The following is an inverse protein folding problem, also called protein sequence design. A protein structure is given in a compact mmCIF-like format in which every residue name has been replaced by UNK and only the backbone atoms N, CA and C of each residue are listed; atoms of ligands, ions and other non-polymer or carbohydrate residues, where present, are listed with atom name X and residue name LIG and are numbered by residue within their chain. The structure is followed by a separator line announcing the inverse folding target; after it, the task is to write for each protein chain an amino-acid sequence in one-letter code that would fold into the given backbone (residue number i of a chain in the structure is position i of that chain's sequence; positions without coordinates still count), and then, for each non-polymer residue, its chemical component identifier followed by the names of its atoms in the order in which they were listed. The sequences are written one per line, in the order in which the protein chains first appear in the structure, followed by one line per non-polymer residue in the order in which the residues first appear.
data_IF_221710662950
#
_entry.id   IF_221710662950
#
_cell.length_a   1.000
_cell.length_b   1.000
_cell.length_c   1.000
_cell.angle_alpha   90.00
_cell.angle_beta   90.00
_cell.angle_gamma   90.00
#
_symmetry.space_group_name_H-M   'P 1'
#
loop_
_entity.id
_entity.type
_entity.pdbx_description
1 polymer ?
#
# COMPACT_ATOMS: atom_id res chain seq x y z
N UNK A 1 -26.34 85.98 31.34
CA UNK A 1 -26.37 85.58 29.57
C UNK A 1 -26.43 86.43 29.00
N UNK A 2 -25.42 86.71 28.18
CA UNK A 2 -25.85 87.92 27.04
C UNK A 2 -26.87 87.27 26.03
N UNK A 3 -27.57 87.62 25.57
CA UNK A 3 -28.87 87.30 25.07
C UNK A 3 -28.19 87.20 23.17
N UNK A 4 -28.28 86.11 22.39
CA UNK A 4 -27.48 85.87 21.22
C UNK A 4 -28.05 87.32 20.44
N UNK A 5 -27.21 87.78 19.48
CA UNK A 5 -27.59 88.62 18.61
C UNK A 5 -27.60 88.82 17.07
N UNK A 6 -28.18 89.49 16.65
CA UNK A 6 -27.68 89.43 15.02
C UNK A 6 -27.90 90.38 13.94
N UNK A 7 -27.42 90.24 12.83
CA UNK A 7 -27.42 91.13 11.92
C UNK A 7 -28.32 90.71 11.17
N UNK A 8 -29.14 92.51 10.77
CA UNK A 8 -30.17 92.24 9.45
C UNK A 8 -29.24 93.20 8.28
N UNK A 9 -29.12 92.34 7.59
CA UNK A 9 -28.85 93.27 5.88
C UNK A 9 -29.37 93.92 5.00
N UNK A 10 -30.71 94.35 5.80
CA UNK A 10 -31.19 95.37 5.48
C UNK A 10 -31.33 97.08 5.76
N UNK A 11 -31.59 96.58 7.23
CA UNK A 11 -31.25 97.87 8.03
C UNK A 11 -29.75 97.72 9.32
N UNK A 12 -29.24 96.87 8.69
CA UNK A 12 -27.87 96.93 9.06
C UNK A 12 -27.52 96.75 10.80
N UNK A 13 -28.81 96.57 11.55
CA UNK A 13 -28.86 96.55 13.04
C UNK A 13 -28.86 95.26 13.64
N UNK A 14 -27.71 95.18 14.83
CA UNK A 14 -27.66 94.04 15.67
C UNK A 14 -28.69 94.51 16.41
N UNK A 15 -29.45 92.79 16.76
CA UNK A 15 -30.77 92.81 17.02
C UNK A 15 -30.91 91.44 18.48
N UNK A 16 -31.45 91.02 18.80
CA UNK A 16 -31.44 90.11 19.90
C UNK A 16 -32.37 89.36 18.75
N UNK A 17 -31.74 87.59 18.91
CA UNK A 17 -32.54 86.71 17.71
C UNK A 17 -33.99 86.63 17.45
N UNK A 18 -35.00 87.10 18.56
CA UNK A 18 -36.28 87.01 19.10
C UNK A 18 -36.85 88.04 17.91
N UNK A 19 -36.14 89.07 17.34
CA UNK A 19 -36.49 90.24 16.65
C UNK A 19 -36.31 89.75 14.90
N UNK A 20 -35.63 88.48 14.86
CA UNK A 20 -35.85 87.65 13.11
C UNK A 20 -36.59 86.74 12.79
N UNK A 21 -37.09 86.96 11.92
CA UNK A 21 -37.82 85.76 10.99
C UNK A 21 -37.28 84.95 10.07
N UNK A 22 -37.51 83.92 9.87
CA UNK A 22 -36.36 83.09 8.89
C UNK A 22 -38.21 82.92 7.78
N UNK A 23 -37.56 83.40 6.80
CA UNK A 23 -38.57 82.99 5.68
C UNK A 23 -38.63 81.59 4.90
N UNK A 24 -39.31 81.09 4.24
CA UNK A 24 -39.33 80.14 3.80
C UNK A 24 -38.22 79.60 2.84
N UNK A 25 -37.01 80.66 1.96
CA UNK A 25 -36.68 80.60 1.67
C UNK A 25 -34.83 79.93 2.46
N UNK A 26 -34.81 80.07 3.63
CA UNK A 26 -34.03 79.73 4.91
C UNK A 26 -33.44 81.11 5.32
N UNK A 27 -33.20 82.30 4.19
CA UNK A 27 -32.96 83.79 4.73
C UNK A 27 -33.48 84.05 6.16
N UNK A 28 -33.12 85.04 6.98
CA UNK A 28 -33.27 85.63 8.04
C UNK A 28 -33.34 87.03 8.05
N UNK A 29 -34.50 88.02 8.08
CA UNK A 29 -34.55 89.52 8.95
C UNK A 29 -35.35 89.67 9.78
N UNK A 30 -34.87 90.88 10.03
CA UNK A 30 -35.63 91.54 11.12
C UNK A 30 -37.13 91.94 10.83
N UNK A 31 -37.71 91.51 11.97
CA UNK A 31 -39.15 91.83 11.86
C UNK A 31 -39.89 93.24 11.36
N UNK A 32 -39.17 94.22 11.47
CA UNK A 32 -39.68 95.45 10.98
C UNK A 32 -39.20 95.69 9.50
N UNK A 33 -38.08 95.26 8.57
CA UNK A 33 -37.75 94.80 7.62
C UNK A 33 -38.81 94.24 6.58
N UNK A 34 -38.88 92.90 6.97
CA UNK A 34 -39.64 91.97 6.69
C UNK A 34 -41.13 92.22 6.26
N UNK A 35 -41.79 93.05 7.08
CA UNK A 35 -43.63 93.91 6.80
C UNK A 35 -42.96 94.78 6.14
N UNK A 36 -42.09 95.84 5.82
CA UNK A 36 -41.91 96.38 4.89
C UNK A 36 -41.78 96.02 3.39
N UNK A 37 -40.95 95.23 3.48
CA UNK A 37 -40.99 93.98 1.97
C UNK A 37 -42.23 93.43 2.00
N UNK A 38 -42.90 93.36 2.25
CA UNK A 38 -44.47 92.40 2.57
C UNK A 38 -45.31 93.34 1.92
N UNK A 39 -45.20 94.77 2.02
CA UNK A 39 -46.14 95.67 1.54
C UNK A 39 -45.60 96.43 0.57
N UNK A 40 -44.23 96.22 -0.28
CA UNK A 40 -43.53 97.05 -1.22
C UNK A 40 -43.56 96.32 -2.52
N UNK A 41 -42.57 95.04 -1.74
CA UNK A 41 -42.28 93.91 -2.79
C UNK A 41 -42.38 92.72 -2.25
N UNK A 42 -43.06 91.93 -2.93
CA UNK A 42 -42.90 90.88 -1.77
C UNK A 42 -42.01 89.46 -2.55
N UNK A 43 -40.85 90.17 -2.25
CA UNK A 43 -39.25 88.90 -2.89
C UNK A 43 -38.55 89.25 -1.25
N UNK A 44 -37.98 88.19 -1.15
CA UNK A 44 -36.99 88.41 -0.40
C UNK A 44 -35.49 89.22 -1.58
N UNK A 45 -34.99 89.83 -0.65
CA UNK A 45 -33.66 90.70 -0.99
C UNK A 45 -32.40 89.68 -1.30
N UNK A 46 -32.01 88.79 -0.37
CA UNK A 46 -31.22 87.93 -0.53
C UNK A 46 -31.21 87.50 -1.83
N UNK A 47 -32.21 86.71 -1.98
CA UNK A 47 -32.68 85.72 -3.26
C UNK A 47 -34.01 85.47 -4.12
N UNK A 48 -34.53 86.70 -4.25
CA UNK A 48 -35.55 86.73 -4.82
C UNK A 48 -36.71 86.42 -4.89
N UNK A 49 -37.34 85.19 -4.16
CA UNK A 49 -38.12 84.23 -3.68
C UNK A 49 -38.92 85.41 -3.28
N UNK A 50 -40.14 84.67 -4.14
CA UNK A 50 -41.31 85.26 -3.68
C UNK A 50 -41.54 85.03 -1.88
N UNK A 51 -42.41 85.71 -1.24
CA UNK A 51 -42.79 86.07 0.01
C UNK A 51 -43.90 85.99 0.31
N UNK A 52 -44.66 85.22 1.07
CA UNK A 52 -46.25 85.35 1.73
C UNK A 52 -46.18 85.53 2.66
N UNK A 53 -47.08 87.06 3.26
CA UNK A 53 -47.33 87.79 4.85
C UNK A 53 -47.85 86.41 5.65
N UNK A 54 -48.01 85.10 5.38
CA UNK A 54 -48.22 84.13 6.57
C UNK A 54 -47.21 83.43 6.85
N UNK A 55 -45.88 83.69 5.58
CA UNK A 55 -44.39 82.53 5.77
C UNK A 55 -43.39 83.30 6.25
N UNK A 56 -42.91 84.58 7.12
CA UNK A 56 -42.25 84.73 8.20
C UNK A 56 -42.24 83.70 9.71
N UNK A 57 -41.55 83.16 9.96
CA UNK A 57 -41.60 82.48 10.86
C UNK A 57 -40.71 83.00 12.08
N UNK A 58 -40.75 82.62 13.67
CA UNK A 58 -39.91 83.12 14.34
C UNK A 58 -38.50 82.25 14.54
N UNK A 59 -37.45 82.90 14.97
CA UNK A 59 -36.32 81.66 15.22
C UNK A 59 -36.07 81.21 16.79
N UNK A 60 -35.84 79.81 17.20
CA UNK A 60 -35.86 79.71 18.19
C UNK A 60 -34.52 78.61 18.50
N UNK A 61 -33.56 79.31 19.05
CA UNK A 61 -31.92 78.19 19.41
C UNK A 61 -32.34 77.77 20.77
N UNK A 62 -31.58 76.46 20.87
CA UNK A 62 -31.42 75.86 21.89
C UNK A 62 -29.87 75.53 21.85
N UNK A 63 -29.47 76.51 22.97
CA UNK A 63 -27.63 76.27 23.12
C UNK A 63 -27.55 75.33 23.97
N UNK A 64 -27.19 74.00 23.59
CA UNK A 64 -26.73 73.24 24.48
C UNK A 64 -25.32 73.38 24.50
N UNK A 65 -24.85 73.23 25.74
CA UNK A 65 -23.50 73.41 26.74
C UNK A 65 -23.18 72.18 25.87
N UNK A 66 -21.67 72.31 25.49
CA UNK A 66 -20.55 71.36 25.34
C UNK A 66 -20.16 70.76 26.57
N UNK A 67 -20.26 69.78 26.49
CA UNK A 67 -19.75 69.16 28.11
C UNK A 67 -18.42 69.57 28.07
N UNK A 68 -17.85 69.86 29.09
CA UNK A 68 -16.46 70.65 29.09
C UNK A 68 -15.13 69.53 29.02
N UNK A 69 -14.58 69.62 28.40
CA UNK A 69 -13.42 68.66 27.73
C UNK A 69 -12.62 67.68 28.75
N UNK A 70 -12.48 68.42 30.00
CA UNK A 70 -12.16 67.62 31.21
C UNK A 70 -12.72 66.61 31.66
N UNK A 71 -14.29 66.67 31.19
CA UNK A 71 -15.26 66.03 32.08
C UNK A 71 -15.27 64.59 31.00
N UNK A 72 -14.80 65.05 30.18
CA UNK A 72 -14.71 64.32 28.17
C UNK A 72 -13.53 63.27 28.43
N UNK A 73 -12.29 63.85 29.23
CA UNK A 73 -11.06 63.19 28.95
C UNK A 73 -10.97 61.97 30.56
N UNK A 74 -11.71 62.59 31.96
CA UNK A 74 -11.86 62.11 32.73
C UNK A 74 -12.63 60.75 32.68
N UNK A 75 -13.98 60.63 32.42
CA UNK A 75 -14.50 59.52 31.70
C UNK A 75 -13.65 58.84 30.30
N UNK A 76 -13.31 59.25 30.05
CA UNK A 76 -12.56 58.29 28.55
C UNK A 76 -11.14 57.71 29.70
N UNK A 77 -10.55 58.07 31.00
CA UNK A 77 -9.60 57.77 31.64
C UNK A 77 -9.91 56.04 32.61
N UNK A 78 -11.29 56.39 32.82
CA UNK A 78 -11.82 55.54 34.20
C UNK A 78 -11.86 54.37 33.45
N UNK A 79 -12.65 54.53 31.79
CA UNK A 79 -12.85 53.51 31.29
C UNK A 79 -11.63 52.58 30.58
N UNK A 80 -10.18 53.02 31.28
CA UNK A 80 -9.60 52.74 29.99
C UNK A 80 -8.73 51.22 31.38
N UNK A 81 -8.50 50.12 30.82
CA UNK A 81 -8.24 48.45 31.85
C UNK A 81 -6.85 48.74 31.32
N UNK A 82 -6.66 47.30 31.69
CA UNK A 82 -5.39 46.43 30.91
C UNK A 82 -5.09 46.13 29.69
N UNK A 83 -6.33 45.87 28.65
CA UNK A 83 -6.15 45.55 27.17
C UNK A 83 -6.60 47.20 26.50
N UNK A 84 -6.42 47.49 27.23
CA UNK A 84 -6.65 48.86 26.31
C UNK A 84 -5.63 49.46 25.35
N UNK A 85 -5.44 49.43 23.99
CA UNK A 85 -4.77 49.73 22.71
C UNK A 85 -3.92 50.80 23.31
N UNK A 86 -2.58 50.87 23.18
CA UNK A 86 -1.58 52.01 23.76
C UNK A 86 -1.80 53.02 22.57
N UNK A 87 -2.43 53.40 21.70
CA UNK A 87 -2.73 53.96 20.77
C UNK A 87 -4.07 55.09 21.22
N UNK A 88 -4.88 54.60 22.32
CA UNK A 88 -5.76 55.01 23.11
C UNK A 88 -5.01 55.72 24.44
N UNK A 89 -4.21 55.15 25.07
CA UNK A 89 -3.75 55.84 26.47
C UNK A 89 -3.04 56.89 25.48
N UNK A 90 -1.82 56.78 24.71
CA UNK A 90 -1.55 57.81 23.72
C UNK A 90 -2.70 59.21 23.15
N UNK A 91 -3.80 58.96 23.10
CA UNK A 91 -4.92 59.62 22.74
C UNK A 91 -5.04 60.72 23.73
N UNK A 92 -5.74 59.95 25.23
CA UNK A 92 -5.80 60.10 26.32
C UNK A 92 -4.50 61.28 26.64
N UNK A 93 -3.57 60.84 26.62
CA UNK A 93 -2.32 61.81 26.83
C UNK A 93 -2.50 63.53 25.74
N UNK A 94 -2.47 63.02 25.11
CA UNK A 94 -3.05 64.53 24.03
C UNK A 94 -3.82 65.25 24.41
N UNK A 95 -5.48 64.49 25.01
CA UNK A 95 -6.45 65.73 25.67
C UNK A 95 -6.43 65.94 26.88
N UNK A 96 -5.48 65.37 27.62
CA UNK A 96 -5.01 66.00 29.08
C UNK A 96 -4.16 67.03 29.18
N UNK A 97 -2.77 66.65 27.93
CA UNK A 97 -1.94 67.84 27.44
C UNK A 97 -3.01 69.05 27.38
N UNK A 98 -4.04 69.01 26.28
CA UNK A 98 -4.70 70.24 25.98
C UNK A 98 -5.64 70.84 26.86
N UNK A 99 -6.24 69.92 28.16
CA UNK A 99 -7.24 70.29 28.88
C UNK A 99 -5.99 71.35 30.06
N UNK A 100 -5.36 71.12 29.75
CA UNK A 100 -3.90 71.45 30.96
C UNK A 100 -3.50 72.84 30.02
N UNK A 101 -3.25 72.86 28.54
CA UNK A 101 -2.94 74.65 28.19
C UNK A 101 -4.64 75.29 28.01
N UNK A 102 -5.60 74.55 28.50
CA UNK A 102 -6.97 75.45 28.41
C UNK A 102 -6.98 76.09 30.10
N UNK A 103 -6.53 74.85 30.62
CA UNK A 103 -6.94 75.81 32.17
C UNK A 103 -5.98 76.81 32.65
N UNK A 104 -4.04 76.09 32.00
CA UNK A 104 -3.34 77.51 32.28
C UNK A 104 -3.71 78.71 32.11
N UNK A 105 -5.00 79.11 31.60
CA UNK A 105 -5.38 80.48 30.76
C UNK A 105 -6.93 81.11 31.84
N UNK A 106 -6.82 80.24 32.83
CA UNK A 106 -7.79 80.16 33.79
C UNK A 106 -7.58 80.26 35.03
N UNK A 107 -6.78 79.64 35.67
CA UNK A 107 -6.67 79.02 36.86
C UNK A 107 -4.87 78.75 37.03
N UNK A 108 -3.69 79.32 37.46
CA UNK A 108 -2.52 79.36 37.33
C UNK A 108 -1.74 78.54 38.11
N UNK A 109 -2.55 77.96 39.59
CA UNK A 109 -1.78 77.26 40.46
C UNK A 109 -1.68 75.94 40.16
N UNK A 110 -3.02 74.80 40.17
CA UNK A 110 -3.52 73.40 39.95
C UNK A 110 -2.79 72.72 38.78
N UNK A 111 -2.50 73.62 37.60
CA UNK A 111 -1.90 73.18 36.04
C UNK A 111 -0.62 72.74 36.39
N UNK A 112 0.14 73.29 37.25
CA UNK A 112 1.81 72.29 37.21
C UNK A 112 2.20 71.10 38.02
N UNK A 113 1.14 70.71 38.93
CA UNK A 113 0.97 69.65 39.91
C UNK A 113 0.21 68.37 38.47
N UNK A 114 -1.00 68.87 38.03
CA UNK A 114 -1.63 67.81 36.81
C UNK A 114 -0.58 67.47 35.78
N UNK A 115 0.19 68.59 35.15
CA UNK A 115 1.24 68.04 34.15
C UNK A 115 2.31 67.55 34.87
N UNK A 116 2.78 67.56 36.19
CA UNK A 116 3.69 66.72 36.60
C UNK A 116 2.92 65.38 36.63
N UNK A 117 1.79 65.03 37.28
CA UNK A 117 1.20 63.71 37.39
C UNK A 117 1.11 63.10 35.94
N UNK A 118 1.06 63.61 35.15
CA UNK A 118 0.85 63.45 33.64
C UNK A 118 1.85 62.65 32.81
N UNK A 119 2.51 63.35 33.52
CA UNK A 119 4.69 63.13 33.05
C UNK A 119 4.75 61.64 33.78
N UNK A 120 4.51 61.93 35.35
CA UNK A 120 4.72 60.85 35.79
C UNK A 120 4.12 59.41 35.25
N UNK A 121 2.88 59.42 35.24
CA UNK A 121 1.72 58.84 34.19
C UNK A 121 2.48 57.97 33.08
N UNK A 122 2.98 58.88 32.43
CA UNK A 122 3.67 58.42 30.85
C UNK A 122 5.09 57.68 31.34
N UNK A 123 5.74 57.71 32.12
CA UNK A 123 7.00 57.67 32.47
C UNK A 123 7.18 55.87 33.02
N UNK A 124 5.91 55.80 33.89
CA UNK A 124 5.88 54.31 34.84
C UNK A 124 4.83 53.87 33.63
N UNK A 125 4.05 54.17 33.20
CA UNK A 125 2.91 53.39 32.69
C UNK A 125 3.36 52.63 31.02
N UNK A 126 3.78 54.19 30.04
CA UNK A 126 4.32 54.36 28.85
C UNK A 126 5.08 52.47 28.64
N UNK A 127 6.56 52.11 29.63
CA UNK A 127 7.33 51.04 29.21
C UNK A 127 6.06 49.73 29.99
N UNK A 128 4.98 49.80 30.83
CA UNK A 128 4.72 48.31 31.38
C UNK A 128 3.92 47.74 30.07
N UNK A 129 2.92 48.75 29.44
CA UNK A 129 2.34 48.32 28.12
C UNK A 129 3.51 48.24 27.05
N UNK A 130 3.99 48.64 27.24
CA UNK A 130 5.35 48.23 25.42
C UNK A 130 5.76 46.71 26.45
N UNK A 131 6.47 46.46 27.77
CA UNK A 131 6.55 45.07 27.88
C UNK A 131 6.16 44.12 27.90
N UNK A 132 4.52 44.18 28.30
CA UNK A 132 3.29 43.63 28.05
C UNK A 132 3.07 43.42 26.86
N UNK A 133 2.86 43.79 25.94
CA UNK A 133 2.82 43.78 23.91
C UNK A 133 3.97 43.43 24.16
N UNK A 134 5.57 43.51 24.07
CA UNK A 134 6.35 42.29 23.82
C UNK A 134 6.45 40.91 24.22
N UNK A 135 6.08 40.54 25.66
CA UNK A 135 5.95 39.37 26.38
C UNK A 135 4.87 38.97 25.63
N UNK A 136 3.62 39.89 25.15
CA UNK A 136 2.31 39.23 24.52
C UNK A 136 2.88 38.21 22.87
N UNK A 137 3.90 39.32 22.50
CA UNK A 137 4.23 38.59 20.77
C UNK A 137 5.19 37.69 20.92
N UNK A 138 5.84 37.36 22.23
CA UNK A 138 7.29 36.29 22.44
C UNK A 138 5.85 35.10 22.93
N UNK A 139 5.11 35.12 23.89
CA UNK A 139 3.95 34.25 24.41
C UNK A 139 3.35 33.39 22.56
N UNK A 140 2.55 34.27 21.73
CA UNK A 140 2.35 33.80 20.41
C UNK A 140 3.20 33.23 19.52
N UNK A 141 4.53 33.69 19.41
CA UNK A 141 5.74 33.19 18.90
C UNK A 141 5.57 31.11 19.57
N UNK A 142 6.22 31.90 21.19
CA UNK A 142 6.53 30.58 21.78
C UNK A 142 5.49 29.82 20.94
N UNK A 143 3.99 29.99 21.73
CA UNK A 143 2.80 28.83 21.12
C UNK A 143 2.89 28.48 19.73
N UNK A 144 3.35 29.10 18.53
CA UNK A 144 3.69 28.74 17.69
C UNK A 144 4.66 27.44 17.56
N UNK A 145 5.65 27.97 17.97
CA UNK A 145 6.84 27.04 18.31
C UNK A 145 6.18 25.70 18.62
N UNK A 146 5.57 25.91 19.82
CA UNK A 146 4.82 24.70 20.40
C UNK A 146 4.29 23.66 19.58
N UNK A 147 3.34 24.41 18.56
CA UNK A 147 2.43 23.96 17.63
C UNK A 147 3.07 23.13 17.01
N UNK A 148 4.18 23.68 16.09
CA UNK A 148 5.02 23.05 15.22
C UNK A 148 5.83 21.77 15.61
N UNK A 149 6.32 22.05 17.00
CA UNK A 149 6.97 20.93 17.72
C UNK A 149 6.45 19.73 17.68
N UNK A 150 4.95 20.00 18.06
CA UNK A 150 3.75 18.98 18.61
C UNK A 150 3.46 18.35 17.05
N UNK A 151 3.16 19.18 15.99
CA UNK A 151 2.93 18.54 14.83
C UNK A 151 4.29 18.06 14.10
N UNK A 152 5.41 17.99 14.41
CA UNK A 152 6.65 17.17 14.32
C UNK A 152 6.66 16.09 15.06
N UNK A 153 6.65 16.03 16.37
CA UNK A 153 6.08 14.67 17.14
C UNK A 153 5.41 13.57 16.56
N UNK A 154 4.16 14.20 15.95
CA UNK A 154 2.93 13.22 15.88
C UNK A 154 3.57 12.97 14.48
N UNK A 155 4.03 13.37 13.60
CA UNK A 155 4.44 12.74 12.15
C UNK A 155 6.07 11.49 12.48
N UNK A 156 6.58 12.05 13.59
CA UNK A 156 7.61 11.36 13.93
C UNK A 156 6.97 10.02 14.53
N UNK A 157 6.04 10.01 15.50
CA UNK A 157 5.47 8.73 15.94
C UNK A 157 4.58 7.90 14.64
N UNK A 158 4.17 8.57 14.28
CA UNK A 158 3.42 7.70 12.83
C UNK A 158 4.43 7.52 11.64
N UNK A 159 5.51 7.95 11.56
CA UNK A 159 6.51 7.52 10.61
C UNK A 159 7.75 6.29 11.32
N UNK A 160 7.69 6.13 12.70
CA UNK A 160 8.06 5.10 13.64
C UNK A 160 6.67 3.81 13.39
N UNK A 161 5.28 4.35 13.47
CA UNK A 161 4.63 2.98 13.67
C UNK A 161 4.69 2.40 12.50
N UNK A 162 4.79 3.40 10.97
CA UNK A 162 4.77 2.43 9.78
C UNK A 162 5.86 1.88 8.94
N UNK A 163 7.19 2.40 10.19
CA UNK A 163 8.48 1.48 10.58
C UNK A 163 8.37 -0.11 10.70
N UNK A 164 7.69 0.03 11.66
CA UNK A 164 7.41 -1.30 12.28
C UNK A 164 6.33 -2.43 11.44
N UNK A 165 5.39 -1.72 11.03
CA UNK A 165 4.33 -2.80 9.82
C UNK A 165 5.56 -3.02 8.99
N UNK A 166 6.49 -2.22 8.13
CA UNK A 166 7.07 -2.43 7.31
C UNK A 166 7.96 -3.39 8.03
N UNK A 167 8.28 -3.64 9.28
CA UNK A 167 9.49 -4.66 9.61
C UNK A 167 8.30 -6.09 9.50
N UNK A 168 7.45 -6.09 10.37
CA UNK A 168 6.21 -7.02 10.36
C UNK A 168 6.09 -7.84 8.82
N UNK A 169 5.95 -6.58 7.72
CA UNK A 169 5.67 -7.39 6.16
C UNK A 169 6.92 -7.57 5.94
N UNK A 170 8.16 -7.31 6.17
CA UNK A 170 9.19 -7.76 5.40
C UNK A 170 9.65 -9.22 6.41
N UNK A 171 9.00 -9.14 7.72
CA UNK A 171 9.66 -11.01 8.22
C UNK A 171 8.46 -12.11 7.40
N UNK A 172 7.41 -11.05 7.01
CA UNK A 172 6.13 -12.45 6.59
C UNK A 172 6.69 -12.46 5.28
N UNK A 173 7.46 -11.61 4.69
CA UNK A 173 7.76 -11.77 3.13
C UNK A 173 9.23 -13.02 3.16
N UNK A 174 9.86 -12.98 4.42
CA UNK A 174 10.67 -13.93 4.20
C UNK A 174 10.48 -15.42 4.70
N UNK A 175 9.80 -15.33 5.83
CA UNK A 175 8.92 -16.72 5.51
C UNK A 175 8.08 -17.58 4.82
N UNK A 176 7.12 -16.42 3.85
CA UNK A 176 6.83 -16.86 2.82
C UNK A 176 8.02 -17.59 1.71
N UNK A 177 8.84 -16.76 1.42
CA UNK A 177 9.97 -17.20 1.06
C UNK A 177 10.50 -18.39 1.01
N UNK A 178 11.18 -18.53 2.43
CA UNK A 178 11.20 -20.00 2.75
C UNK A 178 10.63 -20.94 2.40
N UNK A 179 8.87 -20.90 2.57
CA UNK A 179 8.36 -21.95 2.41
C UNK A 179 7.92 -22.44 1.21
N UNK A 180 7.95 -21.22 0.39
CA UNK A 180 7.76 -21.78 -1.16
C UNK A 180 9.24 -22.29 -1.59
N UNK A 181 10.49 -22.01 -1.09
CA UNK A 181 11.62 -22.46 -1.81
C UNK A 181 12.13 -24.28 -0.70
N UNK A 182 11.12 -24.39 0.47
CA UNK A 182 11.03 -25.75 0.73
C UNK A 182 9.88 -26.56 0.19
N UNK A 183 8.90 -26.08 -0.51
CA UNK A 183 7.56 -26.59 -1.59
C UNK A 183 9.00 -27.26 -2.42
N UNK A 184 9.36 -25.84 -3.32
CA UNK A 184 9.81 -26.72 -4.36
C UNK A 184 10.94 -27.57 -3.94
N UNK A 185 11.85 -27.87 -3.05
CA UNK A 185 12.51 -28.97 -2.99
C UNK A 185 11.62 -30.23 -2.31
N UNK A 186 10.88 -30.50 -1.99
CA UNK A 186 9.62 -31.07 -1.89
C UNK A 186 9.47 -31.55 -3.16
N UNK A 187 8.41 -30.73 -4.20
CA UNK A 187 8.79 -31.43 -5.27
C UNK A 187 9.51 -31.78 -6.50
N UNK A 188 10.77 -31.31 -6.15
CA UNK A 188 11.65 -31.48 -7.10
C UNK A 188 11.96 -32.77 -6.35
N UNK A 189 12.04 -33.28 -5.07
CA UNK A 189 12.56 -35.07 -4.31
C UNK A 189 11.05 -35.86 -4.91
N UNK A 190 9.90 -35.33 -5.02
CA UNK A 190 8.58 -36.19 -5.35
C UNK A 190 8.95 -36.45 -7.11
N UNK A 191 9.47 -35.73 -8.18
CA UNK A 191 9.98 -35.50 -9.37
C UNK A 191 10.97 -36.74 -9.59
N UNK A 192 11.99 -36.49 -8.83
CA UNK A 192 13.23 -37.44 -8.78
C UNK A 192 12.54 -39.14 -8.43
N UNK A 193 11.82 -39.23 -7.37
CA UNK A 193 11.10 -40.25 -6.98
C UNK A 193 10.52 -41.07 -7.82
N UNK A 194 9.62 -39.84 -9.05
CA UNK A 194 9.02 -40.23 -10.12
C UNK A 194 9.86 -40.89 -11.16
N UNK A 195 10.61 -40.06 -11.50
CA UNK A 195 11.50 -41.04 -12.94
C UNK A 195 12.55 -41.80 -12.53
N UNK A 196 12.67 -42.16 -10.57
CA UNK A 196 13.67 -43.40 -10.73
C UNK A 196 12.48 -44.68 -10.94
N UNK A 197 11.41 -44.55 -10.18
CA UNK A 197 10.20 -45.23 -10.04
C UNK A 197 9.59 -45.66 -11.79
N UNK A 198 10.12 -44.42 -12.84
CA UNK A 198 9.29 -44.59 -14.19
C UNK A 198 10.60 -45.63 -15.05
N UNK A 199 12.11 -45.59 -14.60
CA UNK A 199 13.24 -45.99 -14.59
C UNK A 199 13.17 -47.71 -14.51
N UNK A 200 12.56 -47.88 -13.16
CA UNK A 200 12.47 -49.19 -12.66
C UNK A 200 11.34 -50.02 -13.11
N UNK A 201 10.48 -49.21 -13.89
CA UNK A 201 9.56 -50.09 -14.66
C UNK A 201 9.69 -50.51 -16.03
N UNK A 202 10.49 -49.36 -16.65
CA UNK A 202 11.09 -49.86 -18.15
C UNK A 202 12.10 -51.12 -17.89
N UNK A 203 13.13 -51.18 -16.55
CA UNK A 203 13.62 -51.81 -16.45
C UNK A 203 13.32 -53.81 -16.27
N UNK A 204 12.38 -53.07 -15.24
CA UNK A 204 11.25 -54.66 -15.76
C UNK A 204 10.63 -55.15 -16.69
N UNK A 205 10.02 -54.39 -17.41
CA UNK A 205 9.39 -54.59 -19.01
C UNK A 205 10.41 -55.29 -19.80
N UNK A 206 11.96 -54.66 -19.41
CA UNK A 206 12.98 -55.39 -20.16
C UNK A 206 13.19 -56.62 -20.20
N UNK A 207 13.13 -56.88 -18.84
CA UNK A 207 13.61 -57.98 -18.04
C UNK A 207 12.58 -59.37 -18.31
N UNK A 208 11.62 -58.60 -18.20
CA UNK A 208 10.14 -59.12 -18.88
C UNK A 208 10.12 -59.39 -20.23
N UNK A 209 10.05 -59.25 -21.14
CA UNK A 209 10.54 -59.23 -22.55
C UNK A 209 11.66 -60.25 -22.87
N UNK A 210 12.84 -59.99 -21.99
CA UNK A 210 13.91 -61.06 -22.42
C UNK A 210 13.28 -62.00 -21.66
N UNK A 211 13.24 -62.45 -20.87
CA UNK A 211 12.39 -63.57 -20.34
C UNK A 211 11.03 -64.21 -21.27
N UNK A 212 10.20 -63.63 -21.71
CA UNK A 212 9.40 -63.60 -22.61
C UNK A 212 10.17 -64.68 -24.48
N UNK A 213 11.25 -64.16 -24.35
CA UNK A 213 11.91 -64.90 -25.49
C UNK A 213 12.50 -66.30 -25.09
N UNK A 214 12.84 -66.26 -24.01
CA UNK A 214 13.45 -67.44 -23.66
C UNK A 214 12.37 -68.55 -23.79
N UNK A 215 11.45 -68.13 -22.75
CA UNK A 215 10.00 -69.31 -22.80
C UNK A 215 9.77 -69.63 -24.32
N UNK A 216 9.49 -68.65 -25.59
CA UNK A 216 9.13 -68.71 -26.70
C UNK A 216 10.52 -70.06 -27.24
N UNK A 217 11.82 -69.84 -26.92
CA UNK A 217 13.18 -70.72 -27.56
C UNK A 217 12.87 -71.99 -26.93
N UNK A 218 12.62 -71.99 -25.26
CA UNK A 218 12.46 -72.99 -24.57
C UNK A 218 10.98 -73.99 -25.42
N UNK A 219 9.78 -73.44 -25.34
CA UNK A 219 8.88 -74.17 -25.91
C UNK A 219 9.48 -74.72 -27.47
N UNK A 220 10.20 -73.68 -28.32
CA UNK A 220 10.27 -74.24 -29.79
C UNK A 220 11.34 -75.15 -28.96
N UNK A 221 12.30 -75.74 -28.40
CA UNK A 221 13.15 -76.47 -27.63
C UNK A 221 12.34 -78.04 -27.73
N UNK A 222 11.19 -77.68 -26.75
CA UNK A 222 10.27 -78.68 -26.28
C UNK A 222 9.96 -79.66 -27.42
N UNK A 223 8.97 -78.50 -28.06
CA UNK A 223 8.29 -79.10 -29.35
C UNK A 223 9.00 -79.71 -30.36
N UNK A 224 10.37 -79.50 -30.69
CA UNK A 224 11.04 -80.52 -31.66
C UNK A 224 11.17 -81.25 -31.23
N UNK A 225 11.45 -81.60 -29.64
CA UNK A 225 12.34 -82.77 -29.01
C UNK A 225 10.97 -83.84 -28.67
N UNK A 226 9.70 -83.23 -28.33
CA UNK A 226 8.85 -84.26 -29.05
C UNK A 226 8.31 -84.29 -30.34
N UNK A 227 8.45 -83.81 -31.30
CA UNK A 227 8.20 -83.99 -32.68
C UNK A 227 9.62 -85.52 -32.99
N UNK A 228 10.76 -85.31 -32.44
CA UNK A 228 11.72 -85.85 -32.57
C UNK A 228 12.21 -87.33 -32.09
N UNK A 229 10.86 -87.74 -30.69
CA UNK A 229 10.54 -88.81 -30.05
C UNK A 229 9.65 -89.56 -30.62
N UNK A 230 8.80 -88.72 -30.90
CA UNK A 230 7.35 -89.35 -31.93
C UNK A 230 7.82 -89.96 -33.19
N UNK A 231 9.01 -89.00 -33.85
CA UNK A 231 9.61 -89.59 -35.31
C UNK A 231 10.32 -90.76 -34.89
N UNK A 232 11.38 -91.08 -33.59
CA UNK A 232 11.97 -91.92 -32.91
C UNK A 232 10.94 -93.29 -32.38
N UNK A 233 9.96 -92.73 -32.06
CA UNK A 233 8.62 -94.34 -31.67
C UNK A 233 7.98 -94.54 -32.74
N UNK A 234 7.70 -94.05 -33.64
CA UNK A 234 7.58 -94.21 -35.35
C UNK A 234 8.15 -95.26 -35.93
N UNK A 235 9.29 -94.61 -35.61
CA UNK A 235 10.86 -95.88 -36.62
C UNK A 235 10.85 -97.08 -35.40
N UNK A 236 11.27 -97.25 -34.51
CA UNK A 236 11.29 -98.06 -33.30
C UNK A 236 9.72 -99.08 -34.08
N UNK A 237 8.38 -98.64 -33.74
CA UNK A 237 7.39 -99.36 -35.01
C UNK A 237 7.55 -100.07 -35.68
N UNK A 238 7.93 -99.13 -36.92
CA UNK A 238 8.40 -99.59 -38.33
C UNK A 238 9.48 -100.58 -38.26
N UNK A 239 10.45 -100.87 -37.13
CA UNK A 239 11.53 -101.91 -37.22
C UNK A 239 11.22 -103.13 -36.28
N UNK A 240 10.30 -102.59 -35.48
CA UNK A 240 9.90 -103.81 -34.78
C UNK A 240 8.35 -104.68 -35.79
N UNK A 241 8.41 -104.08 -37.16
CA UNK A 241 7.32 -104.70 -37.58
C UNK A 241 8.20 -105.69 -38.82
N UNK A 242 9.09 -104.48 -39.72
CA UNK A 242 10.29 -105.71 -40.37
C UNK A 242 10.64 -106.29 -39.59
N UNK A 243 11.29 -106.37 -38.83
CA UNK A 243 11.79 -107.43 -37.29
C UNK A 243 11.07 -108.64 -37.72
N UNK A 244 9.94 -108.50 -37.36
CA UNK A 244 8.64 -109.41 -37.02
C UNK A 244 8.13 -110.26 -38.89
N UNK A 245 8.16 -109.06 -39.42
CA UNK A 245 8.01 -109.82 -41.02
C UNK A 245 8.97 -110.66 -41.38
N UNK A 246 10.56 -110.84 -40.73
CA UNK A 246 11.91 -111.24 -41.36
C UNK A 246 11.78 -112.23 -40.34
N UNK A 247 11.37 -112.56 -39.19
CA UNK A 247 10.93 -113.78 -38.30
C UNK A 247 10.31 -114.33 -39.08
N UNK A 248 8.99 -113.94 -39.44
CA UNK A 248 8.59 -114.80 -40.27
C UNK A 248 8.70 -115.36 -41.41
N UNK A 249 9.52 -114.24 -42.15
CA UNK A 249 10.14 -115.22 -43.57
C UNK A 249 11.31 -116.66 -43.17
N UNK A 250 11.75 -116.11 -42.09
CA UNK A 250 12.88 -117.39 -41.04
C UNK A 250 12.20 -117.89 -40.86
N UNK A 251 10.99 -118.20 -40.28
CA UNK A 251 10.18 -119.26 -39.89
C UNK A 251 10.08 -120.25 -40.88
N UNK A 252 9.16 -119.59 -42.21
CA UNK A 252 8.90 -120.07 -43.36
C UNK A 252 9.80 -120.74 -44.24
N UNK A 253 11.15 -120.37 -44.17
CA UNK A 253 12.63 -120.67 -44.90
C UNK A 253 12.99 -122.14 -44.13
N UNK A 254 12.84 -121.50 -42.92
CA UNK A 254 13.62 -122.92 -41.88
C UNK A 254 12.52 -124.26 -41.74
N UNK A 255 11.22 -123.91 -42.31
CA UNK A 255 9.95 -124.94 -42.66
C UNK A 255 10.03 -125.43 -43.79
N UNK A 256 10.30 -124.22 -44.55
CA UNK A 256 11.25 -125.33 -46.39
C UNK A 256 12.85 -126.09 -46.02
N UNK A 257 13.61 -125.34 -45.41
CA UNK A 257 14.50 -126.25 -45.19
C UNK A 257 14.30 -128.08 -44.31
N UNK A 258 13.08 -127.76 -43.79
CA UNK A 258 12.82 -128.79 -42.93
C UNK A 258 12.31 -129.87 -43.94
N UNK A 259 11.27 -129.10 -44.52
CA UNK A 259 11.04 -130.37 -45.97
C UNK A 259 11.89 -131.26 -46.36
N UNK A 260 13.16 -129.97 -47.25
CA UNK A 260 13.73 -130.65 -47.99
C UNK A 260 14.71 -131.50 -47.52
N UNK A 261 15.02 -130.59 -46.38
CA UNK A 261 15.97 -131.63 -45.54
C UNK A 261 15.03 -133.35 -45.00
N UNK A 262 14.19 -133.50 -44.70
CA UNK A 262 13.51 -134.65 -44.62
C UNK A 262 13.42 -135.72 -46.11
N UNK A 263 13.14 -134.50 -47.26
CA UNK A 263 13.59 -135.58 -48.43
C UNK A 263 14.73 -135.83 -49.17
N UNK A 264 16.01 -135.13 -48.52
CA UNK A 264 16.93 -135.54 -48.77
C UNK A 264 17.69 -136.78 -48.05
N UNK A 265 18.31 -137.81 -48.94
CA UNK A 265 18.67 -139.23 -48.48
C UNK A 265 19.92 -138.69 -47.48
N UNK A 266 19.65 -139.68 -46.18
CA UNK A 266 20.78 -139.72 -45.40
C UNK A 266 22.43 -139.99 -45.69
N UNK A 267 23.04 -138.37 -46.57
CA UNK A 267 24.55 -138.85 -46.53
C UNK A 267 24.84 -138.45 -45.15
N UNK A 268 25.49 -138.69 -44.37
CA UNK A 268 26.21 -138.84 -43.22
C UNK A 268 27.71 -138.67 -43.60
N UNK A 269 28.20 -137.53 -44.15
CA UNK A 269 29.52 -137.31 -43.62
C UNK A 269 30.64 -135.98 -43.75
N UNK A 270 30.95 -135.81 -43.41
CA UNK A 270 32.12 -134.47 -42.97
C UNK A 270 31.55 -133.80 -41.65
N UNK A 271 32.34 -134.03 -40.50
CA UNK A 271 33.69 -133.67 -39.82
C UNK A 271 33.95 -132.20 -39.49
N UNK A 272 33.63 -132.36 -38.35
CA UNK A 272 35.36 -131.97 -37.44
C UNK A 272 35.69 -130.84 -37.98
N UNK A 273 35.88 -129.57 -37.50
CA UNK A 273 37.00 -128.47 -37.63
C UNK A 273 36.54 -127.23 -36.52
N UNK A 274 37.60 -127.63 -35.31
CA UNK A 274 38.12 -126.69 -34.64
C UNK A 274 38.19 -125.76 -35.21
N UNK A 275 38.20 -124.39 -35.38
CA UNK A 275 39.22 -122.81 -35.56
C UNK A 275 38.79 -122.19 -34.36
N UNK A 276 40.04 -122.21 -33.28
CA UNK A 276 40.72 -121.00 -32.74
C UNK A 276 40.99 -120.01 -33.52
N UNK A 277 40.34 -118.62 -33.45
CA UNK A 277 41.36 -117.64 -32.88
C UNK A 277 40.54 -116.23 -33.51
N UNK A 278 40.95 -115.96 -32.05
CA UNK A 278 41.47 -114.73 -31.68
C UNK A 278 41.74 -112.83 -32.19
N UNK A 279 41.41 -111.82 -31.42
CA UNK A 279 41.41 -110.72 -31.10
C UNK A 279 40.45 -109.72 -31.98
N UNK A 280 40.32 -108.41 -31.47
CA UNK A 280 41.02 -107.66 -30.53
C UNK A 280 40.29 -106.72 -29.38
N UNK A 281 40.29 -107.10 -28.42
CA UNK A 281 40.26 -105.92 -27.06
C UNK A 281 40.56 -104.39 -27.43
N UNK A 282 40.50 -103.82 -28.54
CA UNK A 282 41.61 -102.12 -28.89
C UNK A 282 40.52 -101.12 -28.23
N UNK A 283 40.64 -100.93 -26.84
CA UNK A 283 41.07 -99.35 -26.31
C UNK A 283 40.53 -98.44 -27.94
N UNK A 284 39.55 -97.46 -27.29
CA UNK A 284 39.99 -96.00 -27.85
C UNK A 284 39.40 -95.14 -26.71
N UNK A 285 40.19 -94.65 -25.82
CA UNK A 285 40.43 -93.79 -25.43
C UNK A 285 40.35 -92.25 -25.97
N UNK A 286 38.78 -91.78 -25.73
CA UNK A 286 38.81 -90.32 -26.20
C UNK A 286 37.99 -89.40 -25.30
N UNK A 287 39.41 -88.74 -24.32
CA UNK A 287 39.66 -87.71 -23.82
C UNK A 287 37.98 -86.79 -23.85
N UNK A 288 37.49 -86.59 -22.60
CA UNK A 288 37.02 -85.58 -22.29
C UNK A 288 37.82 -84.07 -22.23
N UNK A 289 37.48 -83.49 -23.01
CA UNK A 289 37.76 -81.97 -23.23
C UNK A 289 37.43 -81.21 -21.60
N UNK A 290 38.38 -80.77 -20.57
CA UNK A 290 38.46 -79.79 -19.34
C UNK A 290 38.39 -78.83 -20.53
N UNK A 291 37.17 -78.26 -19.97
CA UNK A 291 36.19 -76.86 -20.58
C UNK A 291 37.08 -75.65 -19.31
N UNK A 292 38.33 -75.33 -19.22
CA UNK A 292 38.78 -74.99 -19.07
C UNK A 292 37.61 -73.26 -18.28
N UNK A 293 37.13 -73.34 -17.34
CA UNK A 293 36.66 -72.32 -16.21
C UNK A 293 37.23 -71.41 -16.47
N UNK A 294 37.85 -70.58 -17.71
CA UNK A 294 38.09 -68.94 -17.45
C UNK A 294 37.52 -68.37 -16.89
N UNK A 295 37.43 -67.61 -15.54
CA UNK A 295 36.96 -66.42 -14.58
C UNK A 295 38.16 -65.10 -15.24
N UNK A 296 37.50 -64.76 -16.12
CA UNK A 296 38.01 -63.17 -16.12
C UNK A 296 36.49 -62.60 -15.93
N UNK A 297 36.80 -62.05 -14.67
CA UNK A 297 35.82 -60.64 -14.26
C UNK A 297 36.78 -59.65 -13.83
N UNK A 298 37.99 -58.70 -15.20
CA UNK A 298 37.70 -57.32 -15.22
C UNK A 298 37.23 -56.50 -14.15
N UNK A 299 38.12 -55.43 -14.02
CA UNK A 299 37.70 -54.64 -13.24
C UNK A 299 37.18 -53.37 -13.53
N UNK A 300 35.93 -53.00 -13.34
CA UNK A 300 35.61 -51.98 -13.75
C UNK A 300 35.75 -50.77 -11.88
N UNK A 301 36.29 -49.75 -12.13
CA UNK A 301 36.67 -48.33 -11.51
C UNK A 301 34.89 -48.44 -11.05
N UNK A 302 35.18 -47.34 -9.11
CA UNK A 302 34.49 -46.29 -8.85
C UNK A 302 35.93 -45.33 -8.21
#
# INVERSE_FOLDING_TARGET
MTTPRCHCDICLSELPIESFRRLKCGHCLCTTCIVGILKTRPVCPQCRAPVREKEPQPIYLTIVGTKPIALVVTEGIDQMDAETKLISVRAAERKLRQVADEQKRVCGETVPELLRAIEDFKVRITPMFAKTRSQQTEIEALKQKLGEAEAMREQAERATALSGELAILRADQVTRVSELKDAYMKRDRERARADAADAQVLRAQRLEAEAQTEVRKLKGFLERGTEDRHGQKNKIITLQKDKADLEQQVQGLMGELWELRNQAPARSDYTDLELEDTFPSEYSENSSPHRASGSRSRDACV
#
